data_IF_680625667849
#
_entry.id   IF_680625667849
#
_cell.length_a   1.000
_cell.length_b   1.000
_cell.length_c   1.000
_cell.angle_alpha   90.00
_cell.angle_beta   90.00
_cell.angle_gamma   90.00
#
_symmetry.space_group_name_H-M   'P 1'
#
loop_
_entity.id
_entity.type
_entity.pdbx_description
1 polymer ?
#
# COMPACT_ATOMS: atom_id res chain seq x y z
N UNK A 1 15.55 25.91 -65.57
CA UNK A 1 14.46 26.17 -65.18
C UNK A 1 13.77 27.57 -64.87
N UNK A 2 13.07 28.24 -64.89
CA UNK A 2 13.36 29.75 -64.79
C UNK A 2 13.31 29.78 -63.50
N UNK A 3 13.59 31.56 -63.15
CA UNK A 3 13.03 31.88 -61.62
C UNK A 3 11.48 31.76 -61.34
N UNK A 4 10.57 32.07 -61.57
CA UNK A 4 9.08 31.76 -61.31
C UNK A 4 9.23 30.00 -60.95
N UNK A 5 9.88 29.26 -61.98
CA UNK A 5 9.25 27.96 -61.82
C UNK A 5 10.08 27.57 -60.22
N UNK A 6 11.29 27.55 -59.99
CA UNK A 6 12.05 27.56 -58.61
C UNK A 6 11.13 28.27 -57.46
N UNK A 7 10.12 29.13 -57.76
CA UNK A 7 9.30 29.81 -56.53
C UNK A 7 8.35 28.82 -56.26
N UNK A 8 7.78 28.99 -57.21
CA UNK A 8 6.71 27.55 -57.40
C UNK A 8 6.99 26.80 -56.56
N UNK A 9 8.15 26.02 -56.85
CA UNK A 9 8.29 24.63 -56.00
C UNK A 9 9.04 24.69 -54.79
N UNK A 10 9.82 25.91 -54.14
CA UNK A 10 10.04 26.49 -53.49
C UNK A 10 8.64 26.42 -52.36
N UNK A 11 7.44 27.48 -52.79
CA UNK A 11 6.11 27.43 -52.20
C UNK A 11 5.04 26.15 -52.07
N UNK A 12 5.45 25.59 -52.96
CA UNK A 12 4.71 23.92 -52.99
C UNK A 12 5.43 23.00 -51.60
N UNK A 13 7.08 23.37 -51.77
CA UNK A 13 7.77 22.70 -50.87
C UNK A 13 7.65 23.03 -49.29
N UNK A 14 7.30 24.13 -49.35
CA UNK A 14 7.26 24.68 -47.65
C UNK A 14 5.70 24.42 -47.62
N UNK A 15 4.43 24.28 -48.06
CA UNK A 15 3.39 24.20 -48.27
C UNK A 15 3.46 22.82 -47.94
N UNK A 16 4.03 22.17 -48.05
CA UNK A 16 3.57 20.75 -47.78
C UNK A 16 4.55 20.49 -46.68
N UNK A 17 5.73 20.99 -46.40
CA UNK A 17 6.45 20.91 -45.08
C UNK A 17 5.28 20.80 -43.66
N UNK A 18 4.44 22.19 -43.93
CA UNK A 18 3.95 22.93 -42.83
C UNK A 18 2.67 21.98 -42.63
N UNK A 19 2.19 21.08 -43.97
CA UNK A 19 1.11 20.14 -43.72
C UNK A 19 1.57 19.19 -42.81
N UNK A 20 2.54 18.41 -43.26
CA UNK A 20 3.46 17.44 -42.71
C UNK A 20 3.63 18.09 -40.90
N UNK A 21 4.63 19.71 -40.88
CA UNK A 21 4.27 19.28 -39.48
C UNK A 21 3.21 19.36 -38.57
N UNK A 22 1.72 19.91 -39.38
CA UNK A 22 0.71 19.98 -38.66
C UNK A 22 -0.04 18.49 -38.71
N UNK A 23 0.13 17.72 -39.15
CA UNK A 23 -0.23 16.12 -39.15
C UNK A 23 0.13 15.46 -37.90
N UNK A 24 2.14 16.07 -37.79
CA UNK A 24 2.73 15.19 -37.00
C UNK A 24 2.35 16.06 -35.48
N UNK A 25 2.42 17.42 -35.25
CA UNK A 25 1.51 17.90 -33.96
C UNK A 25 -0.09 17.21 -33.98
N UNK A 26 -0.84 17.03 -34.50
CA UNK A 26 -2.35 17.08 -33.86
C UNK A 26 -1.77 15.45 -33.80
N UNK A 27 -0.89 14.51 -34.48
CA UNK A 27 -0.73 12.99 -34.02
C UNK A 27 -0.18 13.01 -32.93
N UNK A 28 0.86 13.87 -32.49
CA UNK A 28 1.14 14.18 -30.82
C UNK A 28 0.32 14.35 -29.90
N UNK A 29 -0.78 15.13 -30.40
CA UNK A 29 -1.65 15.27 -29.67
C UNK A 29 -2.67 14.40 -29.02
N UNK A 30 -3.00 13.77 -29.75
CA UNK A 30 -3.79 12.59 -30.06
C UNK A 30 -3.09 11.68 -29.56
N UNK A 31 -1.98 11.44 -29.63
CA UNK A 31 -1.10 10.57 -28.51
C UNK A 31 -0.39 10.65 -27.17
N UNK A 32 -0.33 12.11 -26.37
CA UNK A 32 -0.35 12.41 -25.21
C UNK A 32 -1.66 12.93 -24.47
N UNK A 33 -2.94 12.70 -25.42
CA UNK A 33 -4.45 12.52 -25.11
C UNK A 33 -4.78 10.73 -24.62
N UNK A 34 -4.42 10.16 -25.41
CA UNK A 34 -4.41 8.79 -25.22
C UNK A 34 -4.02 8.11 -24.09
N UNK A 35 -2.41 8.03 -23.72
CA UNK A 35 -1.28 8.28 -22.84
C UNK A 35 -1.86 8.74 -21.62
N UNK A 36 -2.20 9.87 -21.25
CA UNK A 36 -3.31 10.36 -20.19
C UNK A 36 -4.48 9.72 -19.73
N UNK A 37 -5.27 9.40 -21.10
CA UNK A 37 -6.64 8.51 -20.49
C UNK A 37 -5.89 6.83 -20.10
N UNK A 38 -5.08 6.62 -20.65
CA UNK A 38 -4.67 4.99 -20.55
C UNK A 38 -4.00 5.20 -19.12
N UNK A 39 -3.36 6.28 -18.60
CA UNK A 39 -2.03 6.56 -17.21
C UNK A 39 -3.44 6.89 -16.28
N UNK A 40 -4.78 7.31 -16.67
CA UNK A 40 -5.76 7.83 -15.77
C UNK A 40 -6.60 6.32 -15.48
N UNK A 41 -6.49 5.15 -16.47
CA UNK A 41 -7.10 4.17 -16.28
C UNK A 41 -6.40 2.85 -15.45
N UNK A 42 -4.88 3.16 -15.86
CA UNK A 42 -4.42 2.20 -15.27
C UNK A 42 -4.25 2.68 -13.04
N UNK A 43 -4.26 3.69 -13.10
CA UNK A 43 -3.89 4.17 -11.70
C UNK A 43 -5.36 3.94 -10.99
N UNK A 44 -6.70 4.15 -11.98
CA UNK A 44 -8.54 3.41 -11.74
C UNK A 44 -7.72 1.93 -11.50
N UNK A 45 -7.17 1.11 -12.07
CA UNK A 45 -7.17 -0.57 -11.45
C UNK A 45 -6.25 -0.47 -10.50
N UNK A 46 -5.40 0.11 -10.47
CA UNK A 46 -4.48 -0.04 -9.58
C UNK A 46 -5.19 -0.19 -8.07
N UNK A 47 -5.70 0.96 -7.64
CA UNK A 47 -7.08 1.14 -6.86
C UNK A 47 -7.88 0.42 -6.63
N UNK A 48 -8.32 -0.10 -7.47
CA UNK A 48 -8.96 -1.19 -7.33
C UNK A 48 -8.70 -2.79 -6.77
N UNK A 49 -7.72 -3.18 -7.30
CA UNK A 49 -6.90 -4.26 -6.71
C UNK A 49 -6.48 -4.07 -5.59
N UNK A 50 -6.11 -2.86 -5.29
CA UNK A 50 -5.92 -2.26 -3.56
C UNK A 50 -6.72 -2.65 -2.76
N UNK A 51 -8.06 -1.71 -2.88
CA UNK A 51 -9.26 -2.37 -2.16
C UNK A 51 -9.93 -3.53 -1.89
N UNK A 52 -9.81 -4.03 -3.22
CA UNK A 52 -10.04 -6.13 -3.62
C UNK A 52 -9.12 -7.07 -2.58
N UNK A 53 -7.74 -6.56 -2.55
CA UNK A 53 -6.43 -7.24 -2.06
C UNK A 53 -6.99 -6.60 -0.19
N UNK A 54 -7.02 -5.36 -0.08
CA UNK A 54 -7.61 -5.05 1.75
C UNK A 54 -8.73 -6.05 2.10
N UNK A 55 -9.89 -6.03 1.32
CA UNK A 55 -11.09 -6.92 1.74
C UNK A 55 -10.70 -8.63 2.02
N UNK A 56 -10.01 -9.02 0.94
CA UNK A 56 -9.36 -10.68 1.71
C UNK A 56 -8.51 -10.65 2.87
N UNK A 57 -7.24 -9.64 2.51
CA UNK A 57 -7.04 -9.59 4.05
C UNK A 57 -7.59 -8.85 5.29
N UNK A 58 -8.70 -7.99 5.60
CA UNK A 58 -9.12 -7.96 6.25
C UNK A 58 -10.21 -9.03 6.93
N UNK A 59 -10.86 -10.00 6.38
CA UNK A 59 -11.54 -11.34 6.15
C UNK A 59 -10.42 -12.17 6.99
N UNK A 60 -9.24 -12.53 6.28
CA UNK A 60 -8.37 -13.15 6.69
C UNK A 60 -8.17 -12.78 8.52
N UNK A 61 -7.64 -11.59 8.27
CA UNK A 61 -7.09 -11.23 10.03
C UNK A 61 -8.08 -11.24 10.80
N UNK A 62 -9.13 -11.15 10.83
CA UNK A 62 -10.31 -11.38 11.67
C UNK A 62 -10.29 -12.41 11.73
N UNK A 63 -10.24 -13.65 11.34
CA UNK A 63 -9.79 -15.17 11.63
C UNK A 63 -8.72 -15.43 12.37
N UNK A 64 -7.60 -15.01 11.54
CA UNK A 64 -6.09 -15.09 12.46
C UNK A 64 -5.91 -14.48 13.39
N UNK A 65 -6.97 -13.37 14.05
CA UNK A 65 -6.74 -12.55 15.33
C UNK A 65 -7.45 -13.07 16.27
N UNK A 66 -8.59 -13.59 15.99
CA UNK A 66 -9.10 -14.87 16.55
C UNK A 66 -8.72 -16.05 17.07
N UNK A 67 -8.20 -16.69 16.42
CA UNK A 67 -8.28 -18.10 16.16
C UNK A 67 -6.35 -18.44 16.56
N UNK A 68 -5.75 -17.22 16.38
CA UNK A 68 -3.89 -17.53 16.87
C UNK A 68 -3.80 -16.28 17.91
N UNK A 69 -4.79 -15.09 18.65
CA UNK A 69 -3.97 -14.06 18.86
C UNK A 69 -5.45 -14.16 20.29
N UNK A 70 -6.54 -14.70 20.06
CA UNK A 70 -7.18 -14.99 21.19
C UNK A 70 -7.96 -13.26 20.95
N UNK A 71 -8.08 -12.92 20.32
CA UNK A 71 -8.56 -11.57 20.10
C UNK A 71 -9.87 -11.39 19.96
N UNK A 72 -10.77 -10.85 21.21
CA UNK A 72 -11.72 -10.16 21.34
C UNK A 72 -12.63 -9.87 20.85
N UNK A 73 -12.12 -8.97 20.39
CA UNK A 73 -12.67 -7.33 19.97
C UNK A 73 -11.64 -7.51 18.73
N UNK A 74 -12.43 -7.08 17.30
CA UNK A 74 -11.65 -6.70 16.55
C UNK A 74 -12.31 -5.70 15.28
N UNK A 75 -11.63 -4.12 15.38
CA UNK A 75 -11.58 -3.10 14.97
C UNK A 75 -11.24 -3.17 13.49
N UNK A 76 -11.59 -2.91 12.32
CA UNK A 76 -11.40 -2.31 11.11
C UNK A 76 -12.40 -1.49 10.29
N UNK A 77 -11.60 -1.12 8.96
CA UNK A 77 -10.47 0.44 9.35
C UNK A 77 -10.86 1.32 10.60
N UNK A 78 -10.01 1.87 11.32
CA UNK A 78 -10.15 2.68 12.12
C UNK A 78 -9.19 3.80 12.10
N UNK A 79 -10.07 4.88 12.25
CA UNK A 79 -9.80 6.52 12.21
C UNK A 79 -9.56 6.76 13.76
N UNK A 80 -8.27 7.20 14.06
CA UNK A 80 -8.30 8.35 15.08
C UNK A 80 -7.39 9.35 15.07
N UNK A 81 -7.76 10.93 15.67
CA UNK A 81 -7.52 11.98 15.42
C UNK A 81 -7.19 12.73 16.91
N UNK A 82 -5.90 12.95 16.70
CA UNK A 82 -4.87 13.79 17.61
C UNK A 82 -4.74 15.03 17.31
N UNK A 83 -5.34 16.19 17.97
CA UNK A 83 -5.64 17.26 17.37
C UNK A 83 -5.73 17.59 15.63
N UNK A 84 -4.22 18.28 15.34
CA UNK A 84 -4.40 18.71 13.93
C UNK A 84 -3.93 16.81 13.19
N UNK A 85 -3.65 15.84 13.59
CA UNK A 85 -3.10 14.68 13.26
C UNK A 85 -4.42 13.42 12.45
N UNK A 86 -4.14 13.10 12.13
CA UNK A 86 -5.44 12.07 11.82
C UNK A 86 -4.01 10.56 11.59
N UNK A 87 -4.69 9.57 12.10
CA UNK A 87 -3.65 8.62 12.09
C UNK A 87 -4.86 7.56 11.56
N UNK A 88 -4.87 6.67 10.22
CA UNK A 88 -5.75 5.31 10.02
C UNK A 88 -4.73 4.17 10.80
N UNK A 89 -5.97 3.27 10.88
CA UNK A 89 -5.05 1.81 11.49
C UNK A 89 -6.06 0.76 10.83
N UNK A 90 -5.72 -0.01 10.25
CA UNK A 90 -6.39 -0.95 9.25
C UNK A 90 -6.73 -1.96 9.71
N UNK A 91 -6.14 -2.72 10.79
CA UNK A 91 -7.05 -3.26 12.06
C UNK A 91 -6.18 -3.11 13.54
N UNK A 92 -7.16 -3.58 14.57
CA UNK A 92 -6.95 -3.62 15.68
C UNK A 92 -7.44 -4.74 16.56
N UNK A 93 -6.79 -5.41 16.88
CA UNK A 93 -7.35 -6.87 17.97
C UNK A 93 -7.00 -6.59 19.44
N UNK A 94 -8.31 -7.06 19.73
CA UNK A 94 -7.56 -6.55 21.18
C UNK A 94 -7.92 -7.87 22.28
N UNK A 95 -7.21 -8.63 23.19
CA UNK A 95 -7.33 -9.50 24.17
C UNK A 95 -7.06 -9.24 25.57
N UNK A 96 -8.09 -8.50 26.11
CA UNK A 96 -8.81 -8.41 27.20
C UNK A 96 -8.00 -9.67 28.64
N UNK A 97 -8.47 -9.10 29.82
CA UNK A 97 -8.16 -9.78 31.13
C UNK A 97 -6.75 -9.98 31.45
N UNK A 98 -5.98 -11.20 31.51
CA UNK A 98 -4.63 -11.59 32.03
C UNK A 98 -3.86 -11.21 31.10
N UNK A 99 -4.08 -10.88 29.69
CA UNK A 99 -2.81 -10.87 28.67
C UNK A 99 -2.94 -9.28 28.46
N UNK A 100 -3.70 -9.11 28.62
CA UNK A 100 -4.17 -7.24 28.07
C UNK A 100 -3.06 -7.18 26.78
N UNK A 101 -3.34 -7.28 25.71
CA UNK A 101 -2.70 -7.15 24.51
C UNK A 101 -3.50 -6.74 23.36
N UNK A 102 -2.88 -5.86 22.74
CA UNK A 102 -3.23 -5.50 21.37
C UNK A 102 -1.89 -5.99 20.43
N UNK A 103 -2.65 -6.25 18.91
CA UNK A 103 -2.30 -6.65 17.88
C UNK A 103 -3.05 -5.66 16.44
N UNK A 104 -1.66 -5.14 16.27
CA UNK A 104 -1.93 -3.78 15.32
C UNK A 104 -1.92 -4.76 13.65
N UNK A 105 -2.60 -4.60 12.94
CA UNK A 105 -2.14 -5.29 11.76
C UNK A 105 -2.07 -3.94 10.48
N UNK A 106 -1.34 -3.99 9.69
CA UNK A 106 -0.72 -3.22 8.50
C UNK A 106 -1.15 -4.23 7.40
N UNK A 107 -2.24 -3.84 6.43
CA UNK A 107 -2.35 -4.66 5.33
C UNK A 107 -1.72 -3.62 4.02
N UNK A 108 -0.72 -4.25 2.81
CA UNK A 108 -0.20 -4.06 2.43
C UNK A 108 -0.35 -4.94 0.53
N UNK A 109 -0.48 -4.16 -0.35
CA UNK A 109 -0.40 -4.81 -1.60
C UNK A 109 1.01 -5.46 -1.60
N UNK A 110 2.01 -4.88 -1.84
CA UNK A 110 3.48 -5.12 -1.47
C UNK A 110 4.04 -4.55 -0.41
N UNK A 111 4.97 -5.31 0.44
CA UNK A 111 5.49 -4.77 1.46
C UNK A 111 6.85 -4.48 0.66
N UNK A 112 7.98 -2.97 0.54
CA UNK A 112 8.98 -2.23 0.78
C UNK A 112 9.33 -2.31 2.00
N UNK A 113 10.45 -1.82 2.10
CA UNK A 113 11.67 -1.76 3.49
C UNK A 113 10.78 0.03 3.43
N UNK A 114 10.78 0.76 2.93
CA UNK A 114 10.06 2.39 3.45
C UNK A 114 8.31 2.15 4.27
N UNK A 115 7.89 0.93 4.14
CA UNK A 115 6.70 0.52 4.08
C UNK A 115 6.54 0.40 5.35
N UNK A 116 7.76 -0.84 5.91
CA UNK A 116 8.06 -1.36 6.94
C UNK A 116 8.20 -0.49 8.03
N UNK A 117 9.27 0.57 7.77
CA UNK A 117 9.53 1.26 8.69
C UNK A 117 8.45 2.22 8.56
N UNK A 118 7.23 2.64 7.66
CA UNK A 118 6.10 3.34 8.57
C UNK A 118 5.10 2.76 9.50
N UNK A 119 4.98 1.50 9.43
CA UNK A 119 4.68 0.32 9.91
C UNK A 119 5.13 0.69 11.31
N UNK A 120 6.41 0.16 11.79
CA UNK A 120 7.44 0.28 12.68
C UNK A 120 7.23 2.07 13.67
N UNK A 121 7.13 2.92 12.84
CA UNK A 121 7.34 4.55 13.30
C UNK A 121 5.42 4.37 13.94
N UNK A 122 4.67 3.98 12.97
CA UNK A 122 3.08 3.64 13.30
C UNK A 122 2.81 3.20 15.00
N UNK A 123 3.51 2.05 15.09
CA UNK A 123 3.65 1.15 15.84
C UNK A 123 4.31 1.78 17.91
N UNK A 124 5.42 2.26 16.84
CA UNK A 124 5.86 3.38 18.45
C UNK A 124 4.63 4.69 18.57
N UNK A 125 3.70 5.14 18.00
CA UNK A 125 3.09 6.12 18.34
C UNK A 125 1.96 5.81 18.17
N UNK A 126 1.39 4.47 18.04
CA UNK A 126 -0.06 3.83 18.66
C UNK A 126 -0.57 4.17 19.52
N UNK A 127 -0.25 4.38 20.99
CA UNK A 127 -0.60 4.24 22.64
C UNK A 127 -1.25 6.45 22.58
N UNK A 128 -0.42 7.35 21.60
CA UNK A 128 -0.48 8.33 21.20
C UNK A 128 -1.72 9.01 20.67
N UNK A 129 -2.33 7.81 19.61
CA UNK A 129 -3.74 7.72 19.27
C UNK A 129 -4.40 6.90 19.94
N UNK A 130 -4.29 5.78 20.43
CA UNK A 130 -5.05 5.28 21.06
C UNK A 130 -4.48 5.12 22.61
N UNK A 131 -5.10 6.21 23.10
CA UNK A 131 -4.60 6.60 25.04
C UNK A 131 -5.47 5.03 25.86
N UNK A 132 -6.49 5.25 25.51
CA UNK A 132 -7.20 3.93 26.10
C UNK A 132 -7.25 2.62 25.92
N UNK A 133 -5.57 2.27 25.21
CA UNK A 133 -5.06 0.88 25.40
C UNK A 133 -3.76 1.11 26.09
N UNK A 134 -3.48 2.09 26.71
CA UNK A 134 -2.67 1.99 27.87
C UNK A 134 -2.44 1.28 28.40
N UNK A 135 -1.38 0.64 28.39
CA UNK A 135 -1.07 -0.39 30.07
C UNK A 135 -1.44 -1.89 29.04
N UNK A 136 -2.23 -2.12 27.94
CA UNK A 136 -1.41 -3.41 27.15
C UNK A 136 0.15 -3.37 26.70
N UNK A 137 -0.02 -4.83 26.14
CA UNK A 137 1.56 -4.85 25.05
C UNK A 137 0.58 -5.00 24.16
N UNK A 138 1.05 -3.69 23.36
CA UNK A 138 0.86 -3.81 21.54
C UNK A 138 2.18 -4.70 20.65
N UNK A 139 1.59 -5.87 19.82
CA UNK A 139 1.83 -6.33 18.71
C UNK A 139 1.40 -5.68 17.67
N UNK A 140 2.89 -5.64 16.50
CA UNK A 140 2.25 -5.73 14.99
C UNK A 140 2.43 -6.95 14.11
N UNK A 141 1.75 -6.81 13.43
CA UNK A 141 2.00 -7.71 12.43
C UNK A 141 1.22 -7.23 10.71
N UNK A 142 2.41 -7.69 10.11
CA UNK A 142 2.12 -7.29 8.52
C UNK A 142 1.37 -8.10 7.99
N UNK A 143 0.38 -7.59 7.31
CA UNK A 143 -0.51 -8.57 5.81
C UNK A 143 -0.37 -8.21 4.73
N UNK A 144 0.56 -9.20 3.91
CA UNK A 144 0.98 -8.37 2.97
C UNK A 144 0.95 -9.34 1.55
N UNK A 145 0.43 -8.57 0.22
CA UNK A 145 0.31 -9.86 -0.97
C UNK A 145 1.28 -10.67 -1.43
N UNK A 146 2.62 -9.59 -1.98
CA UNK A 146 3.88 -9.95 -2.41
C UNK A 146 4.76 -9.10 -1.41
N UNK A 147 5.81 -10.64 -0.52
CA UNK A 147 6.82 -9.43 0.44
C UNK A 147 8.09 -10.39 -0.53
N UNK A 148 8.75 -9.44 -1.12
CA UNK A 148 10.12 -9.95 -1.69
C UNK A 148 11.44 -9.82 -0.77
N UNK A 149 12.14 -10.81 -1.49
CA UNK A 149 13.61 -11.04 -1.00
C UNK A 149 13.71 -11.28 0.32
N UNK A 150 14.86 -10.91 1.31
CA UNK A 150 14.83 -10.42 2.49
C UNK A 150 13.86 -9.99 3.49
N UNK A 151 12.88 -9.03 3.19
CA UNK A 151 11.88 -8.64 3.79
C UNK A 151 11.15 -9.05 4.38
N UNK A 152 10.81 -10.70 4.77
CA UNK A 152 10.06 -11.29 4.90
C UNK A 152 11.19 -11.78 6.34
N UNK A 153 12.49 -12.30 6.51
CA UNK A 153 13.34 -12.00 7.29
C UNK A 153 13.36 -10.92 8.19
N UNK A 154 13.48 -9.66 7.46
CA UNK A 154 13.51 -8.66 8.35
C UNK A 154 12.12 -7.89 9.06
N UNK A 155 10.97 -8.29 8.55
CA UNK A 155 10.06 -7.89 9.52
C UNK A 155 10.10 -9.05 10.85
N UNK A 156 10.34 -10.38 10.58
CA UNK A 156 10.02 -11.00 11.70
C UNK A 156 11.32 -10.68 12.44
N UNK A 157 12.76 -10.10 12.14
CA UNK A 157 13.71 -9.54 12.54
C UNK A 157 13.66 -8.52 13.56
N UNK A 158 12.53 -7.57 13.25
CA UNK A 158 12.05 -6.58 13.80
C UNK A 158 11.01 -6.68 14.97
N UNK A 159 10.68 -8.08 14.82
CA UNK A 159 10.27 -8.68 16.39
C UNK A 159 8.29 -8.41 15.58
N UNK A 160 8.35 -8.58 14.46
CA UNK A 160 6.55 -8.33 13.62
C UNK A 160 6.14 -9.76 13.60
N UNK A 161 5.19 -9.75 13.27
CA UNK A 161 4.32 -11.49 13.02
C UNK A 161 3.99 -10.73 11.57
N UNK A 162 3.81 -11.73 10.31
CA UNK A 162 3.85 -11.84 9.20
C UNK A 162 2.79 -12.70 8.99
N UNK A 163 1.34 -12.31 7.68
CA UNK A 163 0.72 -12.97 7.60
C UNK A 163 0.81 -12.51 5.65
N UNK A 164 0.93 -13.32 4.60
CA UNK A 164 1.12 -13.35 3.43
C UNK A 164 -0.22 -14.39 2.63
N UNK A 165 -0.42 -13.54 1.46
CA UNK A 165 -1.77 -14.40 0.75
C UNK A 165 -1.08 -15.59 0.12
N UNK A 166 -1.75 -16.59 0.15
CA UNK A 166 -1.97 -17.60 -0.30
C UNK A 166 -3.28 -17.69 -1.35
N UNK A 167 -3.18 -19.27 -1.56
CA UNK A 167 -3.87 -19.53 -3.13
C UNK A 167 -5.37 -18.28 -2.84
N UNK A 168 -6.22 -18.86 -2.10
CA UNK A 168 -7.53 -17.67 -1.61
C UNK A 168 -7.61 -17.31 -0.74
N UNK A 169 -6.65 -16.93 0.24
CA UNK A 169 -7.36 -16.59 1.73
C UNK A 169 -5.37 -15.65 2.54
N UNK A 170 -5.30 -14.82 3.31
CA UNK A 170 -3.97 -15.10 4.20
C UNK A 170 -3.87 -16.05 4.80
N UNK A 171 -2.66 -16.37 5.09
CA UNK A 171 -2.10 -17.33 6.12
C UNK A 171 -1.27 -16.67 6.95
N UNK A 172 -0.89 -16.84 8.39
CA UNK A 172 -0.11 -16.61 9.13
C UNK A 172 1.47 -17.22 8.56
N UNK A 173 2.69 -16.65 8.41
CA UNK A 173 3.75 -17.16 8.35
C UNK A 173 4.12 -17.79 9.65
N UNK A 174 4.39 -18.84 9.98
CA UNK A 174 5.47 -19.79 10.96
C UNK A 174 6.45 -19.40 11.32
N UNK A 175 6.43 -18.14 12.06
CA UNK A 175 8.06 -17.73 12.84
C UNK A 175 9.06 -19.00 12.84
N UNK A 176 10.37 -18.70 12.50
CA UNK A 176 11.46 -19.48 12.77
C UNK A 176 11.87 -19.36 14.18
N UNK A 177 12.29 -20.88 14.79
CA UNK A 177 12.92 -21.35 15.86
C UNK A 177 13.27 -19.63 16.55
N UNK A 178 13.29 -19.57 17.88
CA UNK A 178 12.92 -18.51 18.62
C UNK A 178 13.15 -16.81 18.44
N UNK A 179 12.25 -17.09 17.44
CA UNK A 179 11.40 -15.65 17.23
C UNK A 179 10.84 -15.30 18.79
N UNK A 180 11.25 -13.93 18.50
CA UNK A 180 10.11 -13.50 19.75
C UNK A 180 9.60 -11.48 19.36
N UNK A 181 8.27 -12.05 19.57
CA UNK A 181 7.60 -10.82 19.01
C UNK A 181 7.94 -9.25 20.31
N UNK A 182 7.89 -8.52 19.15
CA UNK A 182 8.40 -6.98 20.15
C UNK A 182 7.47 -6.59 20.50
N UNK A 183 7.49 -6.22 21.48
CA UNK A 183 6.37 -5.79 22.26
C UNK A 183 6.58 -4.26 22.72
N UNK A 184 5.69 -3.33 22.19
CA UNK A 184 5.68 -1.63 22.02
C UNK A 184 4.65 -1.56 23.62
N UNK A 185 5.05 -0.89 24.01
CA UNK A 185 4.40 -0.27 25.30
C UNK A 185 4.41 1.74 25.52
N UNK A 186 3.18 2.14 25.70
CA UNK A 186 3.23 3.12 26.29
C UNK A 186 4.49 4.06 27.29
N UNK A 187 5.59 4.42 26.25
CA UNK A 187 6.60 5.59 26.99
C UNK A 187 6.13 6.68 28.26
#
# INVERSE_FOLDING_TARGET
MSEQELRALLADLARKQADEHAKTESAQQRTEETLRQVTKQLGGLGNKFGSFTEGLAFDSMRRILKQHFGAEVVSSPTKAFRGARTQEFDMVGVRNGRHKEVYLVEVKSELNADELKKTLKKLREFFRFMPHLKGMKLYGIISAVDVRGALADRVLHEGLYLATASDENFKLVKPPGGFKPKVFTAE
#
